data_IF_366092818020
#
_entry.id   IF_366092818020
#
_cell.length_a   1.000
_cell.length_b   1.000
_cell.length_c   1.000
_cell.angle_alpha   90.00
_cell.angle_beta   90.00
_cell.angle_gamma   90.00
#
_symmetry.space_group_name_H-M   'P 1'
#
loop_
_entity.id
_entity.type
_entity.pdbx_description
1 polymer ?
#
# COMPACT_ATOMS: atom_id res chain seq x y z
N UNK A 1 10.08 -2.62 -11.29
CA UNK A 1 9.45 -3.70 -11.03
C UNK A 1 8.56 -4.41 -11.94
N UNK A 2 8.84 -5.32 -12.58
CA UNK A 2 7.74 -6.53 -13.40
C UNK A 2 6.74 -6.82 -12.40
N UNK A 3 5.17 -6.39 -12.85
CA UNK A 3 3.93 -6.94 -11.92
C UNK A 3 4.52 -8.64 -11.52
N UNK A 4 5.33 -9.34 -12.63
CA UNK A 4 4.77 -10.65 -12.48
C UNK A 4 5.72 -11.24 -10.88
N UNK A 5 6.59 -10.66 -10.85
CA UNK A 5 7.73 -10.77 -9.66
C UNK A 5 7.22 -10.76 -8.24
N UNK A 6 6.17 -9.32 -8.27
CA UNK A 6 5.34 -8.86 -7.45
C UNK A 6 4.29 -10.07 -6.70
N UNK A 7 3.61 -10.43 -7.79
CA UNK A 7 2.52 -11.32 -7.28
C UNK A 7 3.10 -13.22 -6.78
N UNK A 8 4.18 -13.35 -7.63
CA UNK A 8 4.73 -14.30 -7.00
C UNK A 8 5.02 -14.29 -5.95
N UNK A 9 5.74 -13.85 -5.41
CA UNK A 9 6.36 -13.10 -4.01
C UNK A 9 5.38 -12.36 -2.57
N UNK A 10 4.16 -11.66 -2.98
CA UNK A 10 3.61 -10.79 -2.33
C UNK A 10 2.34 -11.58 -2.38
N UNK A 11 1.93 -12.81 -1.35
CA UNK A 11 0.83 -13.55 -1.77
C UNK A 11 -0.23 -12.64 -0.12
N UNK A 12 -1.48 -12.84 0.06
CA UNK A 12 -2.47 -12.05 0.99
C UNK A 12 -2.43 -10.76 1.13
N UNK A 13 -2.10 -9.97 -0.36
CA UNK A 13 -1.58 -8.58 -0.57
C UNK A 13 -3.18 -7.82 0.24
N UNK A 14 -2.76 -6.81 1.19
CA UNK A 14 -3.86 -6.10 1.29
C UNK A 14 -3.09 -4.67 1.75
N UNK A 15 -3.96 -3.51 1.08
CA UNK A 15 -3.08 -1.68 1.13
C UNK A 15 -4.58 -0.96 1.83
N UNK A 16 -3.64 -0.28 2.97
CA UNK A 16 -4.43 1.35 2.77
C UNK A 16 -3.38 2.42 2.35
N UNK A 17 -3.96 3.34 1.54
CA UNK A 17 -3.91 4.38 0.72
C UNK A 17 -4.24 5.81 1.56
N UNK A 18 -3.39 6.42 1.95
CA UNK A 18 -4.15 7.61 2.54
C UNK A 18 -3.46 9.08 2.36
N UNK A 19 -4.26 10.24 1.98
CA UNK A 19 -3.86 11.47 1.17
C UNK A 19 -3.10 12.07 2.27
N UNK A 20 -1.35 12.67 1.69
CA UNK A 20 -0.64 13.51 2.67
C UNK A 20 -0.70 14.75 2.33
N UNK A 21 -0.78 15.13 0.89
CA UNK A 21 -0.73 16.87 0.05
C UNK A 21 -1.57 16.55 -1.17
N UNK A 22 -1.99 17.37 -1.45
CA UNK A 22 -1.96 17.43 -3.43
C UNK A 22 -1.99 19.30 -3.51
N UNK A 23 -1.57 19.29 -4.76
CA UNK A 23 -1.14 20.90 -5.30
C UNK A 23 -1.57 20.80 -6.72
N UNK A 24 -2.48 21.43 -7.23
CA UNK A 24 -2.87 20.66 -8.86
C UNK A 24 -3.06 19.90 -9.16
N UNK A 25 -2.46 19.33 -10.56
CA UNK A 25 -2.51 17.73 -10.78
C UNK A 25 -1.50 16.72 -10.20
N UNK A 26 -0.93 17.23 -9.02
CA UNK A 26 0.13 16.33 -7.83
C UNK A 26 -0.76 15.86 -6.17
N UNK A 27 -0.90 14.64 -7.05
CA UNK A 27 -1.15 14.05 -5.23
C UNK A 27 0.35 13.50 -4.62
N UNK A 28 0.28 13.90 -3.29
CA UNK A 28 1.11 12.73 -2.50
C UNK A 28 0.32 11.99 -1.20
N UNK A 29 0.85 10.46 -1.34
CA UNK A 29 0.10 9.71 -0.62
C UNK A 29 0.95 9.13 0.35
N UNK A 30 1.05 8.75 1.72
CA UNK A 30 1.00 7.93 2.47
C UNK A 30 0.40 6.54 2.38
N UNK A 31 1.04 5.09 2.33
CA UNK A 31 0.57 3.99 2.32
C UNK A 31 1.12 3.03 3.02
N UNK A 32 0.42 1.72 3.88
CA UNK A 32 0.93 0.61 3.71
C UNK A 32 0.48 -0.66 3.39
N UNK A 33 0.82 -1.70 3.04
CA UNK A 33 0.57 -2.48 2.44
C UNK A 33 1.13 -3.87 3.41
N UNK A 34 0.00 -4.84 3.74
CA UNK A 34 0.91 -6.48 4.57
C UNK A 34 0.58 -7.59 3.45
N UNK A 35 1.77 -8.26 3.51
CA UNK A 35 1.57 -9.38 2.48
C UNK A 35 2.69 -10.72 3.12
N UNK A 36 2.50 -12.02 2.91
CA UNK A 36 3.23 -13.04 3.21
C UNK A 36 3.79 -13.76 1.82
N UNK A 37 5.43 -13.82 2.45
CA UNK A 37 6.02 -14.22 1.10
C UNK A 37 5.54 -15.86 1.03
N UNK A 38 6.17 -16.44 0.12
CA UNK A 38 6.16 -18.13 -0.33
C UNK A 38 7.32 -18.68 1.20
N UNK A 39 8.05 -18.59 1.96
CA UNK A 39 8.38 -18.66 3.02
C UNK A 39 7.50 -18.55 4.33
N UNK A 40 6.36 -18.50 4.35
CA UNK A 40 5.77 -17.83 5.18
C UNK A 40 6.36 -16.47 5.70
N UNK A 41 6.86 -15.61 5.37
CA UNK A 41 6.89 -14.88 6.60
C UNK A 41 6.16 -13.47 6.05
N UNK A 42 5.91 -12.98 7.10
CA UNK A 42 4.57 -11.57 6.96
C UNK A 42 5.75 -10.37 6.99
N UNK A 43 5.47 -9.44 6.41
CA UNK A 43 6.12 -8.09 5.89
C UNK A 43 4.98 -7.15 6.30
N UNK A 44 5.27 -6.15 6.84
CA UNK A 44 4.45 -4.99 6.64
C UNK A 44 5.28 -3.57 5.78
N UNK A 45 4.92 -3.20 4.54
CA UNK A 45 5.35 -2.17 3.89
C UNK A 45 5.29 -1.00 4.15
N UNK A 46 5.77 0.00 4.26
CA UNK A 46 5.94 1.31 4.12
C UNK A 46 6.09 1.78 2.85
N UNK A 47 5.08 3.34 2.71
CA UNK A 47 5.12 3.40 1.54
C UNK A 47 5.05 5.37 1.17
N UNK A 48 5.58 6.11 0.69
CA UNK A 48 5.42 7.07 0.12
C UNK A 48 5.10 7.08 -1.54
N UNK A 49 4.25 7.67 -1.89
CA UNK A 49 4.04 7.72 -3.45
C UNK A 49 3.66 9.37 -3.78
N UNK A 50 3.81 9.71 -4.62
CA UNK A 50 4.06 10.59 -5.56
C UNK A 50 3.16 10.65 -7.48
N UNK A 51 2.05 11.46 -7.20
CA UNK A 51 1.10 11.10 -8.86
C UNK A 51 1.25 12.25 -9.49
N UNK A 52 1.27 12.51 -10.74
CA UNK A 52 0.99 13.44 -11.65
C UNK A 52 0.22 12.95 -12.38
N UNK A 53 -0.82 13.56 -12.71
CA UNK A 53 -1.94 13.44 -13.42
C UNK A 53 -1.77 14.22 -14.76
N UNK A 54 -2.16 13.76 -15.69
CA UNK A 54 -2.66 14.33 -17.30
C UNK A 54 -3.68 14.97 -16.92
N UNK A 55 -4.08 16.21 -18.43
CA UNK A 55 -5.36 16.52 -18.22
C UNK A 55 -6.64 15.04 -18.55
N UNK A 56 -6.58 14.07 -18.98
CA UNK A 56 -7.64 12.94 -19.24
C UNK A 56 -7.75 12.34 -17.71
N UNK A 57 -7.23 13.00 -16.96
CA UNK A 57 -7.04 11.94 -15.54
C UNK A 57 -6.15 10.58 -15.61
N UNK A 58 -5.02 10.23 -16.58
CA UNK A 58 -4.65 9.51 -15.78
C UNK A 58 -3.42 9.49 -15.57
N UNK A 59 -2.73 8.45 -14.73
CA UNK A 59 -1.69 8.99 -14.06
C UNK A 59 -0.51 9.12 -15.01
N UNK A 60 0.02 10.49 -15.18
CA UNK A 60 1.45 10.37 -16.03
C UNK A 60 3.03 10.28 -15.30
N UNK A 61 3.37 10.33 -14.46
CA UNK A 61 4.07 9.99 -13.51
C UNK A 61 3.83 9.37 -12.17
N UNK A 62 4.58 8.45 -11.70
CA UNK A 62 4.30 7.46 -10.39
C UNK A 62 5.69 7.86 -9.87
N UNK A 63 6.13 8.26 -8.52
CA UNK A 63 7.25 8.29 -7.87
C UNK A 63 6.99 7.32 -6.45
N UNK A 64 7.47 6.24 -6.12
CA UNK A 64 7.32 5.77 -5.04
C UNK A 64 8.88 5.09 -4.44
N UNK A 65 8.08 5.04 -3.47
CA UNK A 65 9.84 4.69 -2.00
C UNK A 65 9.01 3.83 -1.24
N UNK A 66 9.50 3.01 -1.35
CA UNK A 66 9.33 1.71 -0.14
C UNK A 66 10.17 1.36 0.59
N UNK A 67 9.63 0.83 1.80
CA UNK A 67 10.70 0.35 3.38
C UNK A 67 9.83 -0.93 3.76
N UNK A 68 10.27 -2.33 3.84
CA UNK A 68 9.66 -3.51 3.92
C UNK A 68 10.10 -3.91 5.59
N UNK A 69 9.34 -4.23 6.32
CA UNK A 69 9.40 -4.80 7.82
C UNK A 69 9.13 -5.63 7.87
N UNK A 70 10.02 -6.80 8.67
CA UNK A 70 9.38 -8.11 8.65
C UNK A 70 8.36 -8.47 10.12
N UNK A 71 7.43 -8.70 9.91
CA UNK A 71 6.54 -8.75 11.23
C UNK A 71 5.82 -10.45 11.76
N UNK A 72 5.43 -10.62 13.13
CA UNK A 72 4.54 -11.68 13.27
C UNK A 72 3.59 -11.99 12.36
N UNK A 73 2.94 -12.84 12.09
CA UNK A 73 1.29 -12.85 12.21
C UNK A 73 0.25 -12.56 12.87
N UNK A 74 0.97 -12.61 14.31
CA UNK A 74 0.26 -11.71 15.24
C UNK A 74 0.11 -10.17 15.28
N UNK A 75 0.93 -9.69 14.49
CA UNK A 75 1.40 -8.20 14.24
C UNK A 75 0.40 -7.61 13.65
N UNK A 76 0.06 -8.60 12.31
CA UNK A 76 -0.62 -7.83 11.40
C UNK A 76 -2.30 -6.94 11.83
N UNK A 77 -2.34 -6.01 11.13
CA UNK A 77 -3.80 -5.11 11.15
C UNK A 77 -4.62 -4.97 10.04
N UNK A 78 -4.47 -6.06 9.24
CA UNK A 78 -5.26 -5.92 8.19
C UNK A 78 -5.99 -7.26 7.64
N UNK A 79 -6.86 -7.33 8.45
CA UNK A 79 -8.05 -8.38 8.35
C UNK A 79 -9.13 -8.35 7.62
N UNK A 80 -9.49 -8.51 6.46
CA UNK A 80 -10.29 -8.62 5.88
C UNK A 80 -10.11 -9.69 4.54
N UNK A 81 -11.01 -9.99 4.33
CA UNK A 81 -11.62 -10.89 2.76
C UNK A 81 -10.47 -9.74 1.06
N UNK A 82 -9.85 -10.87 0.50
CA UNK A 82 -9.28 -10.33 -0.10
C UNK A 82 -9.66 -9.40 -1.23
N UNK A 83 -9.07 -8.12 -1.68
CA UNK A 83 -10.26 -7.42 -2.26
C UNK A 83 -10.54 -5.78 -1.77
N UNK A 84 -11.56 -5.43 -1.97
CA UNK A 84 -11.73 -3.81 -1.39
C UNK A 84 -11.59 -3.64 0.02
N UNK A 85 -10.59 -2.99 0.12
CA UNK A 85 -10.92 -2.76 1.87
C UNK A 85 -12.72 -2.43 2.29
N UNK A 86 -13.39 -2.69 3.34
CA UNK A 86 -14.05 -2.53 3.55
C UNK A 86 -14.22 -0.76 4.17
N UNK A 87 -15.46 -0.39 4.34
CA UNK A 87 -16.05 1.24 4.70
C UNK A 87 -15.50 1.62 6.15
N UNK A 88 -15.87 0.69 6.51
CA UNK A 88 -15.86 1.14 8.42
C UNK A 88 -14.52 0.35 8.82
N UNK A 89 -13.54 -0.38 8.09
CA UNK A 89 -11.83 -0.78 8.42
C UNK A 89 -11.45 0.87 8.68
N UNK A 90 -10.69 0.49 9.47
CA UNK A 90 -9.68 1.93 10.01
C UNK A 90 -8.68 2.28 9.50
N UNK A 91 -8.62 3.69 8.98
CA UNK A 91 -7.82 4.24 8.13
C UNK A 91 -6.12 4.19 8.61
N UNK A 92 -5.26 4.74 8.00
CA UNK A 92 -3.91 4.69 8.04
C UNK A 92 -3.69 5.33 9.83
N UNK A 93 -3.70 6.43 9.71
CA UNK A 93 -3.80 7.07 10.86
C UNK A 93 -4.30 6.83 11.87
N UNK A 94 -5.75 6.47 11.63
CA UNK A 94 -6.54 5.53 12.95
C UNK A 94 -6.38 4.03 13.70
N UNK A 95 -4.82 3.54 12.67
CA UNK A 95 -4.24 2.41 12.77
C UNK A 95 -2.61 2.86 13.93
N UNK A 96 -2.57 4.33 14.00
CA UNK A 96 -1.23 4.67 14.46
C UNK A 96 -0.11 4.00 13.65
N UNK A 97 -0.36 4.09 11.97
CA UNK A 97 0.20 3.58 11.35
C UNK A 97 1.47 4.89 10.29
#
# INVERSE_FOLDING_TARGET
MRIYHKWNKEHEYRLIKELWAFTDNRIAVRYAYEYCDDSGQWFRAYGNENWLFAEDGLMSHRHASINEMPIAEADRKYHWPLGRRPDNHPSLSDLGL
#
